data_IF_871672941053
#
_entry.id   IF_871672941053
#
_cell.length_a   1.000
_cell.length_b   1.000
_cell.length_c   1.000
_cell.angle_alpha   90.00
_cell.angle_beta   90.00
_cell.angle_gamma   90.00
#
_symmetry.space_group_name_H-M   'P 1'
#
loop_
_entity.id
_entity.type
_entity.pdbx_description
1 polymer ?
#
# COMPACT_ATOMS: atom_id res chain seq x y z
N UNK A 1 -29.81 12.41 -30.64
CA UNK A 1 -29.81 11.37 -30.54
C UNK A 1 -28.48 11.06 -28.44
N UNK A 2 -29.48 10.49 -27.42
CA UNK A 2 -28.69 10.40 -26.58
C UNK A 2 -27.88 9.26 -26.88
N UNK A 3 -26.54 9.51 -27.20
CA UNK A 3 -25.21 8.24 -27.28
C UNK A 3 -25.24 7.49 -25.45
N UNK A 4 -25.84 6.21 -25.85
CA UNK A 4 -25.76 5.45 -24.78
C UNK A 4 -24.09 5.51 -24.85
N UNK A 5 -22.83 6.00 -24.25
CA UNK A 5 -22.10 5.85 -23.95
C UNK A 5 -21.36 4.68 -23.18
N UNK A 6 -20.59 3.37 -24.27
CA UNK A 6 -20.78 1.99 -23.76
C UNK A 6 -19.35 2.18 -22.16
N UNK A 7 -20.47 2.39 -21.36
CA UNK A 7 -18.97 2.35 -20.56
C UNK A 7 -19.41 0.95 -19.33
N UNK A 8 -18.07 0.88 -18.52
CA UNK A 8 -18.19 -0.14 -17.57
C UNK A 8 -17.35 0.16 -16.38
N UNK A 9 -17.82 -0.77 -15.24
CA UNK A 9 -17.93 -0.21 -13.56
C UNK A 9 -16.72 -1.60 -13.26
N UNK A 10 -15.95 -1.14 -13.23
CA UNK A 10 -15.07 -2.23 -11.78
C UNK A 10 -15.19 -2.54 -10.49
N UNK A 11 -15.10 -2.76 -9.46
CA UNK A 11 -14.99 -3.39 -8.04
C UNK A 11 -14.16 -4.19 -7.93
N UNK A 12 -13.40 -3.39 -7.02
CA UNK A 12 -11.98 -4.21 -6.03
C UNK A 12 -12.64 -4.73 -4.57
N UNK A 13 -11.76 -5.46 -5.06
CA UNK A 13 -11.62 -6.15 -3.03
C UNK A 13 -10.62 -6.38 -2.80
N UNK A 14 -9.72 -5.80 -1.89
CA UNK A 14 -8.56 -5.69 -1.17
C UNK A 14 -8.82 -6.57 0.57
N UNK A 15 -7.84 -7.89 0.07
CA UNK A 15 -7.63 -8.41 1.52
C UNK A 15 -6.45 -8.69 1.67
N UNK A 16 -5.96 -9.31 2.94
CA UNK A 16 -5.05 -10.05 3.18
C UNK A 16 -5.05 -11.54 2.68
N UNK A 17 -3.73 -11.88 2.37
CA UNK A 17 -3.39 -12.97 1.21
C UNK A 17 -4.28 -14.68 2.30
N UNK A 18 -3.35 -14.35 3.44
CA UNK A 18 -3.35 -15.69 4.88
C UNK A 18 -4.74 -15.27 5.34
N UNK A 19 -5.12 -14.36 5.81
CA UNK A 19 -6.39 -14.42 6.39
C UNK A 19 -7.88 -14.08 6.00
N UNK A 20 -7.48 -13.49 4.67
CA UNK A 20 -8.51 -12.74 3.96
C UNK A 20 -8.86 -11.79 4.86
N UNK A 21 -8.52 -10.99 5.67
CA UNK A 21 -9.60 -9.76 6.38
C UNK A 21 -9.30 -8.20 5.40
N UNK A 22 -10.47 -7.84 5.47
CA UNK A 22 -10.63 -6.59 4.46
C UNK A 22 -9.57 -5.72 4.68
N UNK A 23 -9.04 -4.75 3.84
CA UNK A 23 -7.32 -4.01 3.93
C UNK A 23 -7.89 -3.25 3.27
N UNK A 24 -8.68 -2.24 4.35
CA UNK A 24 -8.82 -0.78 4.30
C UNK A 24 -7.61 0.33 4.24
N UNK A 25 -8.27 1.76 2.95
CA UNK A 25 -7.12 2.24 2.92
C UNK A 25 -6.06 2.42 2.10
N UNK A 26 -6.22 0.94 1.00
CA UNK A 26 -4.89 0.79 0.19
C UNK A 26 -5.87 1.53 -0.86
N UNK A 27 -4.69 2.32 -1.46
CA UNK A 27 -5.02 2.79 -2.86
C UNK A 27 -4.31 2.10 -4.43
N UNK A 28 -5.41 2.52 -4.77
CA UNK A 28 -5.29 1.84 -6.89
C UNK A 28 -5.59 3.43 -7.82
N UNK A 29 -4.78 3.45 -8.53
CA UNK A 29 -4.66 4.02 -9.88
C UNK A 29 -5.55 3.17 -10.84
N UNK A 30 -6.32 3.63 -11.53
CA UNK A 30 -7.27 3.17 -13.16
C UNK A 30 -6.31 3.77 -14.36
N UNK A 31 -5.27 3.18 -15.02
CA UNK A 31 -4.09 3.13 -15.78
C UNK A 31 -5.07 3.69 -16.77
N UNK A 32 -5.19 3.73 -18.27
CA UNK A 32 -4.88 3.93 -19.71
C UNK A 32 -3.97 2.93 -20.07
N UNK A 33 -4.27 2.68 -21.57
CA UNK A 33 -3.09 1.92 -22.24
C UNK A 33 -1.50 2.88 -22.26
N UNK A 34 -1.63 3.46 -22.39
CA UNK A 34 -0.65 4.78 -22.40
C UNK A 34 0.25 4.83 -21.24
N UNK A 35 -0.12 4.63 -19.90
CA UNK A 35 -0.22 4.50 -18.81
C UNK A 35 -0.36 5.92 -18.04
N UNK A 36 -1.61 6.74 -18.60
CA UNK A 36 -2.16 7.88 -18.43
C UNK A 36 -3.01 7.11 -16.85
N UNK A 37 -3.07 8.22 -16.01
CA UNK A 37 -4.18 8.19 -14.60
C UNK A 37 -5.39 8.39 -14.66
N UNK A 38 -6.47 7.65 -15.38
CA UNK A 38 -7.76 8.22 -15.07
C UNK A 38 -8.38 8.30 -14.14
N UNK A 39 -8.44 7.47 -12.75
CA UNK A 39 -8.95 7.90 -11.88
C UNK A 39 -7.86 7.15 -10.66
N UNK A 40 -8.36 7.85 -9.61
CA UNK A 40 -7.25 6.98 -8.29
C UNK A 40 -8.64 6.64 -7.23
N UNK A 41 -8.64 5.62 -6.73
CA UNK A 41 -9.40 5.00 -5.72
C UNK A 41 -9.29 4.50 -4.60
N UNK A 42 -9.76 4.74 -3.49
CA UNK A 42 -8.95 4.05 -2.11
C UNK A 42 -10.02 3.02 -1.23
N UNK A 43 -8.92 2.31 -1.00
CA UNK A 43 -10.48 0.57 -0.35
C UNK A 43 -10.76 1.49 0.98
N UNK A 44 -12.03 1.11 1.23
CA UNK A 44 -13.45 1.28 2.48
C UNK A 44 -12.71 0.13 3.34
N UNK A 45 -14.12 0.33 4.92
CA UNK A 45 -13.62 -0.04 5.80
C UNK A 45 -13.64 -1.55 5.74
N UNK A 46 -14.70 -2.40 4.58
CA UNK A 46 -15.08 -3.53 4.03
C UNK A 46 -13.76 -4.14 3.13
N UNK A 47 -12.84 -3.39 2.87
CA UNK A 47 -11.97 -3.19 1.82
C UNK A 47 -11.59 -3.58 0.49
N UNK A 48 -13.05 -2.13 0.23
CA UNK A 48 -14.38 -2.22 -1.26
C UNK A 48 -13.73 -0.69 -1.73
N UNK A 49 -13.63 -0.89 -3.06
CA UNK A 49 -13.52 0.60 -4.22
C UNK A 49 -14.12 -0.16 -5.32
N UNK A 50 -14.67 1.12 -5.89
CA UNK A 50 -15.50 0.84 -7.34
C UNK A 50 -15.70 2.11 -8.39
N UNK A 51 -14.89 1.73 -9.37
CA UNK A 51 -14.84 2.75 -10.20
C UNK A 51 -15.68 2.54 -11.32
N UNK A 52 -16.72 3.62 -11.97
CA UNK A 52 -17.27 3.30 -12.34
C UNK A 52 -17.15 4.24 -13.71
N UNK A 53 -18.17 4.04 -14.89
CA UNK A 53 -18.06 4.97 -15.72
C UNK A 53 -17.02 4.80 -16.78
N UNK A 54 -15.96 3.90 -16.63
CA UNK A 54 -14.98 3.91 -17.39
C UNK A 54 -15.40 3.37 -18.89
N UNK A 55 -14.95 4.46 -20.28
CA UNK A 55 -15.49 4.13 -21.47
C UNK A 55 -14.85 2.77 -21.62
N UNK A 56 -15.41 2.17 -23.17
CA UNK A 56 -14.73 0.94 -23.65
C UNK A 56 -12.83 1.51 -23.63
N UNK A 57 -12.17 0.57 -23.46
CA UNK A 57 -11.26 0.21 -23.64
C UNK A 57 -10.06 -0.24 -22.87
N UNK A 58 -7.85 -0.48 -23.18
CA UNK A 58 -7.57 -1.30 -21.77
C UNK A 58 -6.96 -0.38 -21.15
N UNK A 59 -6.83 -1.19 -19.90
CA UNK A 59 -6.55 -0.66 -18.62
C UNK A 59 -5.86 -1.06 -17.68
N UNK A 60 -5.23 -0.78 -16.88
CA UNK A 60 -4.51 -1.16 -15.80
C UNK A 60 -4.92 -0.86 -14.47
N UNK A 61 -4.70 -2.02 -13.28
CA UNK A 61 -4.97 -1.55 -11.80
C UNK A 61 -3.86 -1.59 -11.68
N UNK A 62 -3.54 -0.55 -10.81
CA UNK A 62 -1.82 0.24 -10.47
C UNK A 62 -2.37 0.47 -8.50
N UNK A 63 -1.76 -0.70 -7.84
CA UNK A 63 -1.44 -0.36 -6.37
C UNK A 63 -0.51 0.44 -6.22
N UNK A 64 -0.38 1.47 -5.48
CA UNK A 64 0.04 3.00 -5.46
C UNK A 64 0.47 2.88 -3.96
N UNK A 65 -0.52 2.79 -2.83
CA UNK A 65 -0.17 3.33 -1.65
C UNK A 65 -0.81 1.75 -1.17
N UNK A 66 -0.03 1.21 -0.61
CA UNK A 66 -0.24 0.09 0.57
C UNK A 66 0.03 0.87 2.09
N UNK A 67 -0.84 -0.66 2.90
CA UNK A 67 -0.57 -0.52 4.65
C UNK A 67 0.78 -0.95 4.82
N UNK A 68 1.28 -0.09 5.68
CA UNK A 68 2.59 -0.45 6.85
C UNK A 68 2.02 -2.36 7.14
N UNK A 69 3.21 -2.57 6.76
CA UNK A 69 3.37 -4.60 6.74
C UNK A 69 2.79 -5.06 6.05
N UNK A 70 2.36 -4.16 4.73
CA UNK A 70 1.68 -5.53 3.85
C UNK A 70 2.79 -5.47 2.60
N UNK A 71 2.99 -5.99 1.75
CA UNK A 71 3.91 -6.48 0.79
C UNK A 71 3.20 -5.73 -0.50
N UNK A 72 3.46 -4.29 -1.47
CA UNK A 72 2.70 -3.85 -1.94
C UNK A 72 2.22 -4.82 -3.13
N UNK A 73 1.55 -4.71 -4.60
CA UNK A 73 1.74 -5.44 -5.66
C UNK A 73 2.70 -4.36 -6.59
N UNK A 74 3.46 -5.53 -7.60
CA UNK A 74 4.71 -5.66 -7.95
C UNK A 74 4.31 -4.97 -9.47
N UNK A 75 3.53 -5.62 -10.03
CA UNK A 75 2.63 -5.94 -11.25
C UNK A 75 1.53 -5.48 -11.19
N UNK A 76 1.20 -4.61 -11.93
CA UNK A 76 -0.43 -4.19 -12.18
C UNK A 76 -1.36 -4.72 -13.29
N UNK A 77 -2.60 -4.98 -12.68
CA UNK A 77 -3.48 -6.19 -12.96
C UNK A 77 -4.23 -5.76 -14.28
N UNK A 78 -3.87 -5.79 -15.47
CA UNK A 78 -4.53 -5.58 -17.29
C UNK A 78 -6.40 -6.05 -16.79
N UNK A 79 -6.37 -5.29 -17.45
CA UNK A 79 -8.17 -5.13 -17.83
C UNK A 79 -8.67 -4.35 -18.94
N UNK A 80 -9.61 -5.26 -19.82
CA UNK A 80 -10.34 -4.29 -20.71
C UNK A 80 -11.66 -3.94 -20.64
N UNK A 81 -12.21 -2.83 -20.60
CA UNK A 81 -13.96 -2.46 -20.77
C UNK A 81 -14.26 -2.68 -22.61
N UNK A 82 -15.11 -3.75 -22.46
CA UNK A 82 -15.81 -3.98 -24.13
C UNK A 82 -17.08 -3.27 -24.43
N UNK A 83 -17.17 -3.05 -25.27
CA UNK A 83 -18.83 -2.46 -25.42
C UNK A 83 -19.58 -3.78 -25.36
N UNK A 84 -20.90 -3.10 -24.61
CA UNK A 84 -22.19 -3.46 -24.70
C UNK A 84 -21.88 -4.32 -23.12
N UNK A 85 -20.77 -4.31 -22.05
CA UNK A 85 -20.59 -4.69 -21.36
C UNK A 85 -21.70 -4.51 -20.31
N UNK A 86 -22.60 -5.15 -19.39
CA UNK A 86 -23.65 -4.88 -18.71
C UNK A 86 -23.34 -5.12 -16.89
N UNK A 87 -22.50 -6.16 -16.85
CA UNK A 87 -21.99 -6.30 -15.28
C UNK A 87 -20.55 -5.41 -15.08
N UNK A 88 -20.08 -5.52 -13.81
CA UNK A 88 -19.16 -4.85 -12.84
C UNK A 88 -18.01 -5.76 -13.28
N UNK A 89 -16.80 -5.55 -14.01
CA UNK A 89 -15.44 -6.36 -13.78
C UNK A 89 -15.43 -6.53 -12.01
N UNK A 90 -15.05 -8.15 -11.48
CA UNK A 90 -15.01 -7.67 -9.68
C UNK A 90 -13.31 -8.16 -9.85
N UNK A 91 -12.88 -7.96 -9.25
CA UNK A 91 -11.46 -7.71 -9.08
C UNK A 91 -11.17 -8.30 -7.81
N UNK A 92 -10.50 -9.46 -7.16
CA UNK A 92 -9.82 -9.54 -5.81
C UNK A 92 -8.43 -9.37 -5.98
N UNK A 93 -7.68 -8.40 -5.09
CA UNK A 93 -6.59 -8.53 -5.14
C UNK A 93 -5.90 -8.33 -3.51
N UNK A 94 -5.20 -9.42 -3.62
CA UNK A 94 -4.01 -10.05 -2.11
C UNK A 94 -2.47 -9.41 -1.79
N UNK A 95 -3.02 -8.99 -0.67
CA UNK A 95 -1.45 -8.49 -0.10
C UNK A 95 -1.01 -9.03 0.51
N UNK A 96 0.13 -9.94 0.84
CA UNK A 96 0.68 -10.72 1.77
C UNK A 96 1.39 -9.29 2.92
N UNK A 97 1.02 -10.09 4.33
CA UNK A 97 1.44 -8.94 5.58
C UNK A 97 2.88 -9.93 5.62
N UNK A 98 4.14 -9.07 5.23
CA UNK A 98 5.43 -9.20 5.58
C UNK A 98 5.60 -8.99 6.79
N UNK A 99 6.41 -10.17 7.40
CA UNK A 99 6.70 -10.19 8.89
C UNK A 99 7.25 -8.99 8.98
N UNK A 100 7.56 -8.35 9.70
CA UNK A 100 8.25 -7.16 10.40
C UNK A 100 8.91 -7.10 11.94
N UNK A 101 9.94 -6.81 11.87
CA UNK A 101 10.78 -7.12 12.95
C UNK A 101 10.47 -5.49 13.91
N UNK A 102 10.74 -5.61 14.99
CA UNK A 102 10.89 -4.32 15.62
C UNK A 102 11.95 -4.21 16.61
N UNK A 103 12.68 -3.01 16.62
CA UNK A 103 14.11 -2.69 17.25
C UNK A 103 13.81 -1.74 18.33
N UNK A 104 14.34 -1.87 19.44
CA UNK A 104 13.99 -1.00 20.53
C UNK A 104 16.13 -1.22 21.07
N UNK A 105 16.40 0.41 20.97
CA UNK A 105 17.70 1.35 21.07
C UNK A 105 17.21 1.61 21.95
N UNK A 106 18.06 1.03 22.92
CA UNK A 106 18.66 1.62 24.22
C UNK A 106 20.05 2.23 24.67
N UNK A 107 20.32 4.01 24.27
CA UNK A 107 21.35 4.48 24.79
C UNK A 107 21.59 5.39 25.76
N UNK A 108 22.50 4.89 26.51
CA UNK A 108 23.03 4.85 27.73
C UNK A 108 24.23 5.22 27.50
N UNK A 109 24.96 6.55 28.35
CA UNK A 109 26.58 6.94 28.73
C UNK A 109 27.53 5.53 29.12
N UNK A 110 28.78 5.77 28.90
CA UNK A 110 29.88 4.19 28.62
C UNK A 110 29.97 4.30 30.41
N UNK A 111 30.20 5.59 31.39
CA UNK A 111 30.95 5.50 32.51
C UNK A 111 29.46 4.97 33.29
N UNK A 112 28.81 6.44 33.53
CA UNK A 112 27.98 6.79 34.35
C UNK A 112 26.89 5.34 34.64
N UNK A 113 26.20 5.09 33.25
CA UNK A 113 24.69 4.53 32.74
C UNK A 113 23.73 5.14 32.48
N UNK A 114 24.28 6.59 32.58
CA UNK A 114 22.52 7.37 32.51
C UNK A 114 22.09 7.40 31.00
N UNK A 115 20.99 7.59 30.87
CA UNK A 115 20.58 7.59 29.48
C UNK A 115 20.58 8.75 28.98
N UNK A 116 20.76 8.77 27.68
CA UNK A 116 21.23 9.64 26.46
C UNK A 116 19.87 9.75 25.53
N UNK A 117 19.31 11.23 26.09
CA UNK A 117 17.99 11.98 25.18
C UNK A 117 18.74 12.70 24.02
N UNK A 118 17.93 12.71 22.88
CA UNK A 118 18.11 13.18 21.77
C UNK A 118 18.94 12.69 21.06
N UNK A 119 19.45 11.55 21.11
CA UNK A 119 20.32 10.79 20.38
C UNK A 119 20.14 10.50 19.12
N UNK A 120 20.41 10.94 17.72
CA UNK A 120 19.83 10.26 16.53
C UNK A 120 20.15 9.01 15.62
N UNK A 121 19.19 7.99 15.39
CA UNK A 121 20.11 7.05 14.77
C UNK A 121 19.46 6.52 13.27
N UNK A 122 19.75 6.70 12.32
CA UNK A 122 19.56 6.20 11.10
C UNK A 122 19.69 4.46 10.57
N UNK A 123 18.49 3.73 10.56
CA UNK A 123 18.66 2.56 10.33
C UNK A 123 18.25 2.32 8.98
N UNK A 124 19.24 1.65 8.58
CA UNK A 124 19.24 1.62 6.94
C UNK A 124 18.91 0.12 6.89
N UNK A 125 18.84 -0.14 5.67
CA UNK A 125 18.83 -2.02 4.97
C UNK A 125 19.80 -2.54 4.44
N UNK A 126 19.76 -3.58 4.15
CA UNK A 126 21.50 -4.52 3.59
C UNK A 126 22.13 -3.71 2.47
N UNK A 127 21.44 -2.79 1.76
CA UNK A 127 21.87 -2.03 0.24
C UNK A 127 22.20 -0.60 1.17
N UNK A 128 21.99 -0.02 2.49
CA UNK A 128 23.02 0.78 3.19
C UNK A 128 21.59 2.28 2.58
N UNK A 129 20.09 2.01 1.87
CA UNK A 129 19.44 3.17 2.19
C UNK A 129 18.57 3.48 3.66
N UNK A 130 18.89 4.11 3.99
CA UNK A 130 17.99 4.68 5.10
C UNK A 130 16.55 4.42 5.13
N UNK A 131 15.79 3.29 5.79
CA UNK A 131 14.86 3.09 6.37
C UNK A 131 13.84 3.51 7.06
N UNK A 132 14.26 4.30 8.35
CA UNK A 132 14.28 4.82 9.61
C UNK A 132 14.90 5.73 9.53
N UNK A 133 14.92 7.00 10.74
CA UNK A 133 15.51 7.90 11.58
C UNK A 133 14.33 8.41 12.79
N UNK A 134 15.36 7.70 13.66
CA UNK A 134 14.46 7.44 15.69
C UNK A 134 15.65 8.19 16.52
N UNK A 135 14.85 8.55 17.27
CA UNK A 135 15.67 10.08 18.10
C UNK A 135 15.48 9.25 19.73
N UNK A 136 16.34 9.41 20.68
CA UNK A 136 16.28 8.65 21.90
C UNK A 136 15.33 9.96 22.89
N UNK A 137 14.29 9.31 23.40
CA UNK A 137 13.46 9.99 24.71
C UNK A 137 14.24 10.50 25.80
N UNK A 138 13.63 10.95 26.52
CA UNK A 138 14.46 11.06 28.19
C UNK A 138 14.53 9.93 29.00
N UNK A 139 14.68 8.45 28.21
CA UNK A 139 14.82 7.46 29.14
C UNK A 139 16.25 6.71 28.28
N UNK A 140 16.35 7.35 27.30
CA UNK A 140 17.21 7.03 26.55
C UNK A 140 17.12 5.64 25.64
N UNK A 141 15.39 5.80 25.07
CA UNK A 141 14.97 4.82 24.17
C UNK A 141 14.60 5.25 23.23
N UNK A 142 14.88 4.35 21.84
CA UNK A 142 14.11 4.94 20.51
C UNK A 142 13.25 3.98 20.05
N UNK A 143 12.76 3.37 19.14
CA UNK A 143 11.54 2.87 18.63
C UNK A 143 11.62 2.61 17.42
N UNK A 144 11.82 1.67 16.80
CA UNK A 144 12.05 1.66 15.33
C UNK A 144 11.52 0.31 15.03
N UNK A 145 9.69 0.48 14.50
CA UNK A 145 8.72 -0.45 14.17
C UNK A 145 8.59 -0.97 12.67
N UNK A 146 7.72 -1.70 12.09
CA UNK A 146 7.96 -2.03 10.92
C UNK A 146 8.58 -2.11 9.43
N UNK A 147 9.76 -3.11 10.73
CA UNK A 147 10.80 -2.95 9.55
C UNK A 147 10.97 -4.41 9.24
N UNK A 148 10.75 -4.91 7.54
CA UNK A 148 10.91 -5.83 6.95
C UNK A 148 11.88 -6.72 7.23
N UNK A 149 11.52 -8.18 7.86
CA UNK A 149 12.35 -8.84 8.03
C UNK A 149 13.12 -9.11 6.59
N UNK A 150 14.29 -8.96 6.62
CA UNK A 150 15.54 -9.11 5.61
C UNK A 150 16.66 -8.34 5.78
#
# INVERSE_FOLDING_TARGET
ENEMVDTGNVEITKIDKDNKAPLAGVVFEVQDDKGKVVTKVTTDKAGKATVSDLSVGKYKLVEVESLPGYKKLEKPVPFEITKGMTKSLAFTVENEMVDTGNVEITKIDKDSKAPLENVVFEVRDSKGKVVAKVTTDKEGKANVSDLSVG
#
